data_IF_292648790732
#
_entry.id   IF_292648790732
#
_cell.length_a   1.000
_cell.length_b   1.000
_cell.length_c   1.000
_cell.angle_alpha   90.00
_cell.angle_beta   90.00
_cell.angle_gamma   90.00
#
_symmetry.space_group_name_H-M   'P 1'
#
loop_
_entity.id
_entity.type
_entity.pdbx_description
1 polymer ?
#
# COMPACT_ATOMS: atom_id res chain seq x y z
N UNK A 1 4.10 -22.02 8.99
CA UNK A 1 4.10 -20.84 8.31
C UNK A 1 3.61 -19.64 8.15
N UNK A 2 3.52 -18.48 7.96
CA UNK A 2 3.05 -17.49 7.81
C UNK A 2 3.31 -17.24 5.91
N UNK A 3 1.99 -17.27 4.79
CA UNK A 3 2.56 -16.99 3.74
C UNK A 3 2.85 -15.73 3.06
N UNK A 4 2.22 -14.87 4.42
CA UNK A 4 2.95 -13.29 3.83
C UNK A 4 4.01 -12.96 4.60
N UNK A 5 5.39 -13.04 3.79
CA UNK A 5 6.44 -12.43 4.57
C UNK A 5 6.67 -11.18 5.42
N UNK A 6 5.58 -10.42 4.74
CA UNK A 6 5.60 -9.01 5.58
C UNK A 6 4.36 -8.41 6.88
N UNK A 7 3.85 -10.13 7.35
CA UNK A 7 2.90 -9.50 7.92
C UNK A 7 1.48 -8.65 7.81
N UNK A 8 1.56 -8.51 6.32
CA UNK A 8 -0.03 -7.36 5.77
C UNK A 8 -1.01 -8.27 6.06
N UNK A 9 -0.69 -8.93 6.87
CA UNK A 9 -2.74 -9.72 6.88
C UNK A 9 -2.83 -10.38 8.17
N UNK A 10 -4.23 -10.45 8.49
CA UNK A 10 -4.62 -10.61 9.82
C UNK A 10 -5.37 -12.01 9.62
N UNK A 11 -5.78 -12.60 10.36
CA UNK A 11 -6.68 -13.94 10.47
C UNK A 11 -7.52 -13.54 11.92
N UNK A 12 -8.86 -13.37 11.83
CA UNK A 12 -10.13 -13.00 12.93
C UNK A 12 -10.73 -13.98 12.37
N UNK A 13 -11.42 -14.43 13.73
CA UNK A 13 -12.72 -15.71 13.65
C UNK A 13 -13.81 -14.63 13.83
N UNK A 14 -14.91 -14.76 12.85
CA UNK A 14 -16.22 -13.84 12.93
C UNK A 14 -16.66 -15.27 12.75
N UNK A 15 -18.14 -15.14 13.18
CA UNK A 15 -19.51 -16.11 12.83
C UNK A 15 -18.46 -17.22 12.98
N UNK A 16 -18.24 -17.88 13.84
CA UNK A 16 -17.33 -19.32 13.76
C UNK A 16 -16.32 -19.62 12.25
N UNK A 17 -16.47 -18.63 11.47
CA UNK A 17 -15.64 -18.74 10.66
C UNK A 17 -14.15 -17.88 10.34
N UNK A 18 -13.10 -18.77 10.20
CA UNK A 18 -12.00 -18.05 9.70
C UNK A 18 -11.83 -16.92 8.89
N UNK A 19 -11.58 -15.69 8.68
CA UNK A 19 -11.65 -14.24 7.91
C UNK A 19 -10.20 -13.62 7.82
N UNK A 20 -9.61 -14.45 6.80
CA UNK A 20 -8.18 -13.30 6.16
C UNK A 20 -8.68 -11.84 5.81
N UNK A 21 -8.17 -10.99 6.58
CA UNK A 21 -8.38 -9.70 6.44
C UNK A 21 -7.24 -9.22 6.51
N UNK A 22 -7.07 -8.31 4.74
CA UNK A 22 -5.71 -7.48 4.54
C UNK A 22 -6.37 -6.06 3.64
N UNK A 23 -5.76 -5.06 3.86
CA UNK A 23 -6.26 -3.76 3.08
C UNK A 23 -6.44 -3.97 1.54
N UNK A 24 -7.51 -3.43 0.87
CA UNK A 24 -8.21 -3.83 -0.07
C UNK A 24 -8.47 -2.47 -0.93
N UNK A 25 -7.37 -1.69 -0.74
CA UNK A 25 -7.06 -0.33 -1.45
C UNK A 25 -8.36 0.41 -1.26
N UNK A 26 -9.40 0.34 -0.39
CA UNK A 26 -10.40 1.06 -0.28
C UNK A 26 -10.92 1.01 -1.88
N UNK A 27 -10.91 -0.26 -2.80
CA UNK A 27 -11.66 -0.78 -3.77
C UNK A 27 -13.18 -0.60 -3.82
N UNK A 28 -14.19 -0.31 -3.03
CA UNK A 28 -15.36 0.00 -3.28
C UNK A 28 -15.61 1.40 -3.23
N UNK A 29 -15.03 2.53 -2.68
CA UNK A 29 -14.58 3.62 -2.52
C UNK A 29 -14.58 4.65 -3.76
N UNK A 30 -15.51 5.45 -4.37
CA UNK A 30 -15.37 6.43 -5.55
C UNK A 30 -13.93 7.51 -5.50
N UNK A 31 -13.72 8.01 -4.56
CA UNK A 31 -12.54 8.43 -4.02
C UNK A 31 -11.29 8.42 -3.49
N UNK A 32 -11.33 6.72 -3.85
CA UNK A 32 -10.12 6.11 -3.74
C UNK A 32 -10.20 6.28 -1.87
N UNK A 33 -8.70 5.51 -1.89
CA UNK A 33 -8.13 5.36 0.10
C UNK A 33 -8.56 6.26 0.81
N UNK A 34 -8.96 6.06 1.83
CA UNK A 34 -9.32 6.61 2.86
C UNK A 34 -8.27 7.19 3.73
N UNK A 35 -7.05 6.19 3.83
CA UNK A 35 -6.56 6.99 4.66
C UNK A 35 -5.21 7.50 3.89
N UNK A 36 -5.13 8.01 2.28
CA UNK A 36 -4.65 9.00 1.81
C UNK A 36 -5.48 10.27 1.78
N UNK A 37 -6.75 10.52 1.69
CA UNK A 37 -7.58 11.77 1.96
C UNK A 37 -7.69 11.91 3.44
N UNK A 38 -7.20 11.23 4.41
CA UNK A 38 -7.18 11.59 6.00
C UNK A 38 -5.97 12.21 6.23
N UNK A 39 -4.89 11.80 5.09
CA UNK A 39 -3.40 12.54 5.68
C UNK A 39 -3.06 13.92 5.80
N UNK A 40 -2.96 14.42 6.59
CA UNK A 40 -3.06 15.40 7.18
C UNK A 40 -2.12 16.64 6.02
N UNK A 41 -0.44 16.17 6.08
CA UNK A 41 0.86 16.36 5.99
C UNK A 41 1.03 15.93 4.09
N UNK A 42 -0.37 15.37 3.52
CA UNK A 42 -0.15 14.85 2.03
C UNK A 42 1.03 13.46 2.04
N UNK A 43 1.68 12.94 3.08
CA UNK A 43 2.97 11.99 3.37
C UNK A 43 2.20 10.50 2.68
N UNK A 44 1.26 10.45 2.51
CA UNK A 44 0.58 9.24 1.57
C UNK A 44 -0.19 9.86 0.19
N UNK A 45 0.31 8.88 -1.02
CA UNK A 45 -0.38 8.79 -2.28
C UNK A 45 -0.25 8.13 -2.58
N UNK A 46 -1.42 7.71 -3.92
CA UNK A 46 -1.84 6.63 -4.59
C UNK A 46 -0.97 6.81 -5.88
N UNK A 47 -0.06 5.36 -5.89
CA UNK A 47 1.06 5.21 -7.28
C UNK A 47 0.85 3.77 -8.24
N UNK A 48 0.97 4.09 -9.51
CA UNK A 48 1.28 3.38 -9.96
C UNK A 48 2.92 2.58 -10.67
N UNK A 49 2.84 1.66 -11.25
CA UNK A 49 4.22 0.37 -10.98
C UNK A 49 4.82 1.50 -11.72
N UNK A 50 4.63 2.22 -12.73
CA UNK A 50 5.50 3.20 -14.10
C UNK A 50 5.62 4.27 -12.95
N UNK A 51 4.97 4.78 -11.99
CA UNK A 51 5.61 6.13 -11.58
C UNK A 51 6.23 5.65 -10.55
N UNK A 52 6.02 4.62 -9.87
CA UNK A 52 7.74 4.31 -8.99
C UNK A 52 8.67 3.96 -9.34
N UNK A 53 9.01 3.12 -10.18
CA UNK A 53 10.42 2.68 -11.37
C UNK A 53 10.57 4.16 -11.76
N UNK A 54 10.05 4.86 -12.22
CA UNK A 54 10.74 6.23 -12.65
C UNK A 54 11.11 6.73 -11.62
N UNK A 55 10.82 7.05 -10.89
CA UNK A 55 11.43 7.59 -9.10
C UNK A 55 12.55 6.94 -8.65
N UNK A 56 12.42 5.59 -9.25
CA UNK A 56 13.59 4.78 -8.99
C UNK A 56 14.75 5.28 -9.88
N UNK A 57 14.39 4.88 -11.03
CA UNK A 57 15.67 5.60 -11.94
C UNK A 57 16.20 6.95 -11.49
N UNK A 58 15.12 7.99 -11.34
CA UNK A 58 15.67 9.02 -11.34
C UNK A 58 16.62 8.93 -9.77
N UNK A 59 16.10 8.38 -8.84
CA UNK A 59 17.03 8.37 -7.44
C UNK A 59 18.64 7.44 -7.71
N UNK A 60 18.46 7.04 -9.08
CA UNK A 60 19.64 5.78 -9.41
C UNK A 60 20.90 6.78 -9.77
N UNK A 61 20.13 8.27 -10.77
CA UNK A 61 20.68 8.70 -11.63
C UNK A 61 21.68 10.06 -11.05
N UNK A 62 20.69 10.45 -9.93
CA UNK A 62 21.47 11.43 -8.75
C UNK A 62 22.10 10.88 -7.86
N UNK A 63 22.18 9.88 -7.14
CA UNK A 63 23.26 9.40 -6.93
C UNK A 63 24.12 8.89 -7.53
N UNK A 64 24.75 9.04 -8.83
CA UNK A 64 25.71 8.35 -9.65
C UNK A 64 26.25 9.73 -9.84
N UNK A 65 25.44 10.97 -10.16
CA UNK A 65 26.26 12.10 -10.83
C UNK A 65 26.99 13.29 -9.30
N UNK A 66 26.41 12.39 -8.10
CA UNK A 66 26.71 13.14 -6.75
C UNK A 66 28.41 12.44 -6.11
#
# INVERSE_FOLDING_TARGET
MVACPYGAMTVTVMNQQAQALKCDLCHHRAEGPACVAACPTQALRVMVPAELEALCAQKRQRLALA
#
